data_IF_814488859346
#
_entry.id   IF_814488859346
#
_cell.length_a   1.000
_cell.length_b   1.000
_cell.length_c   1.000
_cell.angle_alpha   90.00
_cell.angle_beta   90.00
_cell.angle_gamma   90.00
#
_symmetry.space_group_name_H-M   'P 1'
#
loop_
_entity.id
_entity.type
_entity.pdbx_description
1 polymer ?
#
# COMPACT_ATOMS: atom_id res chain seq x y z
N UNK A 1 -36.06 38.23 0.76
CA UNK A 1 -34.69 37.90 1.11
C UNK A 1 -34.47 35.94 0.84
N UNK A 2 -33.67 35.54 0.10
CA UNK A 2 -33.15 34.41 -0.18
C UNK A 2 -32.00 33.97 0.62
N UNK A 3 -31.92 33.41 1.80
CA UNK A 3 -30.73 33.04 2.35
C UNK A 3 -30.02 31.51 1.83
N UNK A 4 -29.28 31.43 0.82
CA UNK A 4 -28.53 30.41 0.03
C UNK A 4 -27.74 30.03 1.61
N UNK A 5 -28.37 28.41 1.57
CA UNK A 5 -27.47 27.76 2.63
C UNK A 5 -26.49 27.10 2.24
N UNK A 6 -25.17 27.54 1.49
CA UNK A 6 -24.19 26.70 1.24
C UNK A 6 -23.94 25.41 1.90
N UNK A 7 -24.11 24.57 1.86
CA UNK A 7 -23.99 22.98 1.95
C UNK A 7 -22.27 23.31 1.81
N UNK A 8 -21.40 23.19 3.00
CA UNK A 8 -19.93 23.14 2.67
C UNK A 8 -19.95 21.47 2.81
N UNK A 9 -19.95 20.58 1.59
CA UNK A 9 -19.56 19.22 1.47
C UNK A 9 -18.19 18.96 2.06
N UNK A 10 -17.81 19.20 3.25
CA UNK A 10 -16.30 18.55 3.90
C UNK A 10 -16.29 17.20 3.79
N UNK A 11 -15.34 17.18 2.14
CA UNK A 11 -14.86 15.87 1.63
C UNK A 11 -13.86 15.16 2.74
N UNK A 12 -14.20 14.95 3.97
CA UNK A 12 -12.95 13.57 5.11
C UNK A 12 -12.80 12.97 4.05
N UNK A 13 -11.16 13.07 3.89
CA UNK A 13 -10.34 12.26 3.08
C UNK A 13 -10.62 10.91 4.27
N UNK A 14 -11.34 9.78 4.30
CA UNK A 14 -11.08 8.68 4.84
C UNK A 14 -10.03 7.95 5.01
N UNK A 15 -9.16 8.45 6.29
CA UNK A 15 -7.97 7.48 7.01
C UNK A 15 -8.21 5.44 6.74
N UNK A 16 -7.47 5.44 6.15
CA UNK A 16 -7.15 3.87 6.22
C UNK A 16 -7.76 2.87 7.06
N UNK A 17 -9.01 2.42 7.21
CA UNK A 17 -9.81 1.50 8.41
C UNK A 17 -8.42 0.52 8.50
N UNK A 18 -7.62 0.23 10.17
CA UNK A 18 -6.79 -0.73 10.45
C UNK A 18 -7.18 -2.13 10.00
N UNK A 19 -8.67 -2.72 9.98
CA UNK A 19 -9.00 -3.42 9.67
C UNK A 19 -8.81 -4.35 8.18
N UNK A 20 -8.61 -3.04 7.46
CA UNK A 20 -8.20 -2.98 6.22
C UNK A 20 -7.33 -3.37 5.89
N UNK A 21 -6.60 -2.54 6.57
CA UNK A 21 -4.64 -2.77 6.45
C UNK A 21 -4.22 -3.82 6.61
N UNK A 22 -5.10 -4.22 8.08
CA UNK A 22 -4.46 -5.62 8.45
C UNK A 22 -4.48 -6.53 7.37
N UNK A 23 -5.79 -6.82 6.92
CA UNK A 23 -6.06 -7.79 5.95
C UNK A 23 -5.06 -7.83 4.54
N UNK A 24 -4.53 -6.31 4.64
CA UNK A 24 -3.87 -6.09 3.02
C UNK A 24 -2.32 -6.60 3.45
N UNK A 25 -1.80 -6.20 4.77
CA UNK A 25 -0.69 -7.13 5.43
C UNK A 25 -0.67 -8.32 4.96
N UNK A 26 -1.77 -8.75 5.98
CA UNK A 26 -1.54 -10.41 5.73
C UNK A 26 -1.50 -11.01 4.17
N UNK A 27 -1.92 -10.59 3.18
CA UNK A 27 -2.26 -10.62 1.88
C UNK A 27 -0.95 -10.27 1.47
N UNK A 28 -0.26 -9.62 1.67
CA UNK A 28 1.69 -9.22 1.12
C UNK A 28 2.22 -10.38 1.52
N UNK A 29 2.08 -10.42 3.19
CA UNK A 29 3.19 -11.50 3.24
C UNK A 29 2.78 -13.42 2.75
N UNK A 30 1.77 -13.39 2.09
CA UNK A 30 1.56 -14.41 2.04
C UNK A 30 1.64 -14.56 0.15
N UNK A 31 1.47 -13.17 -0.52
CA UNK A 31 1.34 -13.00 -1.75
C UNK A 31 3.15 -12.93 -2.33
N UNK A 32 3.70 -11.98 -1.60
CA UNK A 32 4.87 -11.25 -1.94
C UNK A 32 6.31 -12.62 -1.49
N UNK A 33 6.47 -12.63 -0.37
CA UNK A 33 7.59 -13.22 0.77
C UNK A 33 7.70 -14.43 -0.06
N UNK A 34 7.14 -15.47 -0.50
CA UNK A 34 7.41 -16.71 -1.13
C UNK A 34 8.41 -16.74 -2.25
N UNK A 35 8.68 -15.17 -2.82
CA UNK A 35 9.50 -14.73 -4.28
C UNK A 35 10.56 -14.02 -3.90
N UNK A 36 10.58 -13.18 -3.08
CA UNK A 36 11.46 -12.17 -2.28
C UNK A 36 11.06 -11.70 -1.50
N UNK A 37 11.91 -10.67 -0.70
CA UNK A 37 12.51 -10.21 0.40
C UNK A 37 10.83 -8.86 0.61
N UNK A 38 10.39 -8.53 1.30
CA UNK A 38 8.79 -7.36 1.42
C UNK A 38 9.88 -6.16 1.24
N UNK A 39 11.72 -5.99 1.85
CA UNK A 39 12.64 -5.00 0.91
C UNK A 39 12.19 -4.17 0.15
N UNK A 40 12.35 -5.04 -0.98
CA UNK A 40 11.89 -4.76 -2.36
C UNK A 40 10.43 -3.93 -2.62
N UNK A 41 9.41 -4.24 -2.18
CA UNK A 41 7.93 -3.16 -2.12
C UNK A 41 8.44 -2.42 -1.04
N UNK A 42 8.87 -2.63 -0.11
CA UNK A 42 8.74 -1.30 0.84
C UNK A 42 9.83 0.09 0.70
N UNK A 43 10.55 -0.39 -0.25
CA UNK A 43 11.40 0.53 -0.74
C UNK A 43 10.82 1.17 -1.87
N UNK A 44 9.43 1.25 -2.59
CA UNK A 44 9.18 1.73 -3.27
C UNK A 44 7.77 2.60 -3.24
N UNK A 45 7.51 3.67 -4.01
CA UNK A 45 6.71 4.68 -3.87
C UNK A 45 5.75 4.97 -5.03
N UNK A 46 5.01 4.73 -5.46
CA UNK A 46 4.01 4.45 -6.44
C UNK A 46 2.95 4.65 -6.42
N UNK A 47 2.64 5.24 -8.01
CA UNK A 47 0.86 5.57 -8.09
C UNK A 47 -0.06 4.15 -7.85
N UNK A 48 -1.16 4.42 -7.37
CA UNK A 48 -2.02 3.26 -7.31
C UNK A 48 -2.06 2.62 -8.77
N UNK A 49 -2.15 2.87 -9.74
CA UNK A 49 -2.10 2.79 -11.23
C UNK A 49 -0.86 1.57 -11.56
N UNK A 50 0.40 2.25 -10.94
CA UNK A 50 1.68 1.93 -10.98
C UNK A 50 1.56 0.45 -10.37
N UNK A 51 1.23 0.43 -8.76
CA UNK A 51 0.91 -0.62 -8.29
C UNK A 51 0.48 -1.83 -8.82
N UNK A 52 -1.11 -1.40 -9.30
CA UNK A 52 -1.72 -2.03 -10.31
C UNK A 52 -1.17 -3.42 -11.32
N UNK A 53 -0.53 -2.32 -11.99
CA UNK A 53 0.84 -2.82 -12.76
C UNK A 53 1.84 -3.86 -12.22
N UNK A 54 2.26 -3.65 -11.12
CA UNK A 54 3.15 -4.12 -10.44
C UNK A 54 3.00 -5.61 -9.80
N UNK A 55 1.43 -5.57 -9.10
CA UNK A 55 0.86 -6.82 -8.82
C UNK A 55 0.36 -7.81 -9.97
N UNK A 56 -0.16 -6.91 -11.36
CA UNK A 56 -0.06 -8.00 -12.67
C UNK A 56 1.12 -8.75 -13.07
N UNK A 57 2.30 -7.97 -12.70
CA UNK A 57 3.59 -8.43 -13.27
C UNK A 57 3.86 -9.59 -12.17
N UNK A 58 3.72 -9.36 -10.98
CA UNK A 58 3.98 -10.47 -10.06
C UNK A 58 3.07 -11.65 -9.71
N UNK A 59 1.96 -11.76 -10.43
CA UNK A 59 0.84 -12.35 -10.85
C UNK A 59 1.01 -13.09 -12.23
N UNK A 60 1.58 -12.69 -13.20
CA UNK A 60 2.55 -12.94 -14.38
C UNK A 60 3.74 -14.05 -13.95
N UNK A 61 4.65 -13.57 -13.17
CA UNK A 61 5.39 -14.28 -12.31
C UNK A 61 5.11 -15.55 -11.50
N UNK A 62 3.49 -15.98 -11.14
CA UNK A 62 3.69 -16.59 -10.55
C UNK A 62 2.85 -16.60 -9.37
N UNK A 63 3.02 -15.33 -8.66
CA UNK A 63 2.58 -14.83 -7.46
C UNK A 63 0.79 -15.53 -7.16
N UNK A 64 0.41 -15.61 -6.53
CA UNK A 64 -1.07 -16.03 -5.68
C UNK A 64 -1.53 -15.23 -4.77
N UNK A 65 -2.13 -14.03 -5.57
CA UNK A 65 -2.51 -13.02 -5.52
C UNK A 65 -4.66 -13.18 -4.38
N UNK A 66 -4.48 -13.63 -3.55
CA UNK A 66 -6.07 -13.76 -3.29
C UNK A 66 -6.94 -12.63 -3.31
N UNK A 67 -6.63 -11.69 -2.85
CA UNK A 67 -7.37 -10.59 -2.30
C UNK A 67 -6.52 -9.39 -2.99
N UNK A 68 -6.77 -9.16 -3.88
CA UNK A 68 -6.07 -8.19 -4.56
C UNK A 68 -6.55 -7.02 -4.47
N UNK A 69 -7.38 -6.41 -4.03
CA UNK A 69 -8.44 -5.02 -3.64
C UNK A 69 -7.58 -5.03 -1.97
N UNK A 70 -7.49 -5.83 -1.24
CA UNK A 70 -7.13 -5.38 0.05
C UNK A 70 -5.24 -5.54 0.13
N UNK A 71 -4.70 -6.34 -0.94
CA UNK A 71 -3.15 -5.48 -0.78
C UNK A 71 -3.19 -4.21 -1.61
N UNK A 72 -3.82 -4.01 -3.01
CA UNK A 72 -3.55 -2.98 -3.28
C UNK A 72 -3.98 -1.35 -2.82
N UNK A 73 -4.73 -1.84 -1.66
CA UNK A 73 -5.72 -0.47 -0.82
C UNK A 73 -4.02 -0.31 0.14
N UNK A 74 -3.81 -1.45 0.59
CA UNK A 74 -2.73 -1.71 1.88
C UNK A 74 -1.59 -0.56 1.53
N UNK A 75 -0.85 -1.04 -0.21
CA UNK A 75 -0.03 -0.73 -0.86
C UNK A 75 -0.04 1.30 -1.12
N UNK A 76 -1.05 1.09 -1.55
CA UNK A 76 -1.71 2.88 -1.97
C UNK A 76 -1.70 3.46 -0.54
N UNK A 77 -1.99 2.91 0.41
CA UNK A 77 -1.87 3.85 2.24
C UNK A 77 -0.77 3.91 2.26
N UNK A 78 0.45 2.86 2.59
CA UNK A 78 0.99 2.88 2.95
C UNK A 78 2.50 3.10 2.19
N UNK A 79 2.37 2.50 0.99
CA UNK A 79 3.82 2.70 0.13
C UNK A 79 3.32 3.61 -1.18
N UNK A 80 1.93 4.31 -1.50
CA UNK A 80 1.63 5.54 -2.42
C UNK A 80 2.81 6.45 -2.45
N UNK A 81 2.52 7.48 -3.71
CA UNK A 81 3.89 8.13 -4.24
C UNK A 81 3.84 9.68 -2.87
N UNK A 82 2.38 9.72 -2.68
CA UNK A 82 2.47 10.77 -1.11
C UNK A 82 2.80 10.59 -0.06
N UNK A 83 3.76 9.23 -0.25
CA UNK A 83 4.44 9.50 1.46
C UNK A 83 5.43 9.61 1.17
N UNK A 84 6.41 9.88 2.36
CA UNK A 84 7.89 10.12 2.36
C UNK A 84 8.94 9.01 1.99
N UNK A 85 9.65 9.29 1.30
CA UNK A 85 10.70 8.69 0.57
C UNK A 85 11.08 7.49 1.65
N UNK A 86 11.53 5.94 1.62
CA UNK A 86 12.38 5.46 2.20
C UNK A 86 13.45 5.83 2.65
N UNK A 87 13.87 6.12 3.69
CA UNK A 87 15.05 6.05 4.70
C UNK A 87 16.13 5.27 3.98
N UNK A 88 17.07 5.81 3.87
CA UNK A 88 18.94 4.87 3.11
C UNK A 88 18.49 3.93 4.55
N UNK A 89 18.54 4.27 6.07
CA UNK A 89 19.08 2.87 6.66
C UNK A 89 17.69 1.78 6.35
N UNK A 90 16.75 2.09 5.94
CA UNK A 90 15.47 1.29 5.72
C UNK A 90 16.08 0.37 4.57
N UNK A 91 16.52 0.89 3.59
CA UNK A 91 17.31 0.39 2.26
C UNK A 91 18.32 -0.67 2.51
N UNK A 92 19.16 -0.54 3.78
CA UNK A 92 19.75 -1.60 4.28
C UNK A 92 19.35 -3.28 4.12
N UNK A 93 20.33 -3.72 4.55
CA UNK A 93 20.05 -5.26 4.68
C UNK A 93 18.85 -6.33 5.51
N UNK A 94 17.86 -5.21 5.46
CA UNK A 94 16.37 -5.89 6.01
C UNK A 94 16.62 -5.72 7.90
N UNK A 95 17.86 -6.01 8.19
CA UNK A 95 17.57 -6.39 9.84
C UNK A 95 17.03 -5.41 10.77
N UNK A 96 16.71 -3.93 10.12
CA UNK A 96 16.06 -2.82 11.01
C UNK A 96 14.63 -3.24 11.02
N UNK A 97 14.14 -3.79 10.01
CA UNK A 97 12.81 -3.97 10.06
C UNK A 97 12.09 -5.18 10.58
N UNK A 98 13.03 -6.29 11.00
CA UNK A 98 12.43 -7.25 11.89
C UNK A 98 12.41 -6.74 13.26
N UNK A 99 12.79 -5.67 13.70
CA UNK A 99 12.66 -5.00 15.06
C UNK A 99 11.83 -4.22 15.27
N UNK A 100 10.89 -3.92 14.55
CA UNK A 100 10.02 -2.49 14.83
C UNK A 100 8.43 -3.05 14.47
#
# INVERSE_FOLDING_TARGET
MRCFLLAALSMTAAAADPAALAKGKAEENRSCLPCHSLRIVHSQRLTRAVWERELDKMARWGAVIKDREALLEYLVALYGEDKAAPRPEMSGDGRGQAER
#
